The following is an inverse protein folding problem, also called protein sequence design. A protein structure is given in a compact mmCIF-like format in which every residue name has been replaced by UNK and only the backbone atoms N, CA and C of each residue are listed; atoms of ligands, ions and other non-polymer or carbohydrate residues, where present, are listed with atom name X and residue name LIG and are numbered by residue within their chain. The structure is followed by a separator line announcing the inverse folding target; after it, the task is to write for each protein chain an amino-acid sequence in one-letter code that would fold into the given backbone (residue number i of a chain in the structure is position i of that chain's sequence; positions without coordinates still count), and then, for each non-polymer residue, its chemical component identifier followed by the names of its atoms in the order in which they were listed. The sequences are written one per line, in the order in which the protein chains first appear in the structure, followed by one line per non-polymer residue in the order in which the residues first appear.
data_IF_587146829913
#
_entry.id   IF_587146829913
#
_cell.length_a   1.000
_cell.length_b   1.000
_cell.length_c   1.000
_cell.angle_alpha   90.00
_cell.angle_beta   90.00
_cell.angle_gamma   90.00
#
_symmetry.space_group_name_H-M   'P 1'
#
loop_
_entity.id
_entity.type
_entity.pdbx_description
1 polymer ?
#
# COMPACT_ATOMS: atom_id res chain seq x y z
N UNK A 1 -10.62 -13.42 -12.74
CA UNK A 1 -9.76 -13.40 -13.13
C UNK A 1 -8.76 -11.93 -12.78
N UNK A 2 -9.46 -11.91 -11.48
CA UNK A 2 -8.57 -10.72 -10.42
C UNK A 2 -7.51 -10.74 -9.64
N UNK A 3 -8.11 -11.81 -8.19
CA UNK A 3 -7.42 -12.01 -7.41
C UNK A 3 -6.10 -13.09 -8.08
N UNK A 4 -5.25 -13.88 -8.94
CA UNK A 4 -4.50 -13.96 -9.34
C UNK A 4 -3.02 -13.10 -9.98
N UNK A 5 -3.92 -12.00 -10.32
CA UNK A 5 -2.86 -10.66 -10.20
C UNK A 5 -2.24 -9.97 -8.93
N UNK A 6 -2.91 -10.28 -7.54
CA UNK A 6 -2.68 -9.51 -6.40
C UNK A 6 -1.66 -9.99 -5.68
N UNK A 7 -1.38 -11.58 -5.88
CA UNK A 7 -0.65 -12.51 -5.09
C UNK A 7 0.59 -11.85 -5.41
N UNK A 8 1.18 -11.92 -6.59
CA UNK A 8 2.52 -11.71 -7.49
C UNK A 8 2.91 -9.98 -7.36
N UNK A 9 1.98 -9.23 -7.01
CA UNK A 9 2.25 -7.89 -6.87
C UNK A 9 2.48 -7.36 -6.27
N UNK A 10 3.80 -6.44 -6.18
CA UNK A 10 4.10 -5.80 -4.73
C UNK A 10 3.33 -4.70 -4.66
N UNK A 11 3.15 -4.44 -3.26
CA UNK A 11 2.00 -3.40 -2.71
C UNK A 11 2.76 -2.77 -1.59
N UNK A 12 2.55 -1.60 -1.33
CA UNK A 12 2.86 -0.96 -0.47
C UNK A 12 1.69 0.70 -0.22
N UNK A 13 1.04 -0.10 0.88
CA UNK A 13 -0.03 0.88 0.88
C UNK A 13 0.08 2.12 2.03
N UNK A 14 -0.68 3.18 1.68
CA UNK A 14 -0.09 4.38 2.61
C UNK A 14 -1.36 4.74 3.11
N UNK A 15 -1.54 5.19 4.01
CA UNK A 15 -3.04 5.79 5.08
C UNK A 15 -3.03 6.69 6.24
N UNK A 16 -3.88 7.71 6.35
CA UNK A 16 -4.02 8.60 7.70
C UNK A 16 -4.40 7.89 8.80
N UNK A 17 -4.29 7.91 9.95
CA UNK A 17 -4.79 7.18 10.94
C UNK A 17 -6.25 7.99 10.90
N UNK A 18 -5.93 9.52 11.23
CA UNK A 18 -6.97 10.63 11.03
C UNK A 18 -8.09 10.69 10.22
N UNK A 19 -7.58 9.79 9.15
CA UNK A 19 -8.95 9.97 7.81
C UNK A 19 -10.48 10.12 7.94
N UNK A 20 -11.27 11.17 8.33
CA UNK A 20 -12.64 10.88 8.77
C UNK A 20 -13.14 10.78 7.57
N UNK A 21 -12.58 10.68 5.77
CA UNK A 21 -13.54 10.31 4.97
C UNK A 21 -13.62 9.17 4.44
N UNK A 22 -12.23 8.20 4.95
CA UNK A 22 -12.08 6.75 4.70
C UNK A 22 -11.30 6.11 5.75
N UNK A 23 -12.00 5.41 6.47
CA UNK A 23 -11.62 4.75 7.81
C UNK A 23 -10.48 3.67 7.48
N UNK A 24 -9.35 4.21 8.05
CA UNK A 24 -8.15 3.26 8.35
C UNK A 24 -8.34 1.91 8.04
N UNK A 25 -9.13 1.28 8.72
CA UNK A 25 -9.66 -0.23 8.40
C UNK A 25 -9.64 -0.51 7.43
N UNK A 26 -10.04 0.11 6.26
CA UNK A 26 -10.55 0.02 4.76
C UNK A 26 -9.11 -0.61 4.47
N UNK A 27 -7.94 0.16 4.66
CA UNK A 27 -6.46 -0.27 4.47
C UNK A 27 -5.77 -1.26 4.74
N UNK A 28 -6.27 -1.65 6.60
CA UNK A 28 -5.70 -2.55 7.04
C UNK A 28 -6.46 -4.20 6.75
N UNK A 29 -7.59 -4.05 6.24
CA UNK A 29 -8.60 -5.10 5.64
C UNK A 29 -8.25 -5.63 4.83
N UNK A 30 -7.29 -4.71 3.83
CA UNK A 30 -7.18 -5.19 2.07
C UNK A 30 -5.65 -5.65 2.33
N UNK A 31 -4.60 -5.20 3.03
CA UNK A 31 -3.18 -5.45 3.46
C UNK A 31 -3.42 -7.03 4.10
N UNK A 32 -4.46 -7.26 5.17
CA UNK A 32 -4.43 -8.38 5.84
C UNK A 32 -4.95 -9.70 4.54
N UNK A 33 -6.21 -8.94 4.02
CA UNK A 33 -6.27 -9.78 2.72
C UNK A 33 -5.50 -10.65 1.96
N UNK A 34 -4.23 -9.01 1.22
CA UNK A 34 -3.47 -9.95 0.10
C UNK A 34 -2.44 -11.07 0.74
N UNK A 35 -1.55 -10.06 2.20
CA UNK A 35 -1.11 -11.22 3.37
C UNK A 35 -1.62 -12.98 3.09
N UNK A 36 -2.86 -12.91 3.56
CA UNK A 36 -3.87 -14.07 3.78
C UNK A 36 -4.03 -14.98 2.66
N UNK A 37 -3.81 -14.40 1.27
CA UNK A 37 -3.95 -14.59 0.09
C UNK A 37 -2.33 -15.20 -0.39
N UNK A 38 -1.40 -15.44 0.58
CA UNK A 38 -0.34 -15.55 0.23
C UNK A 38 1.12 -14.52 -0.62
N UNK A 39 0.58 -13.12 -0.91
CA UNK A 39 1.27 -11.86 -0.97
C UNK A 39 2.42 -11.52 -0.37
N UNK A 40 3.49 -11.92 -0.46
CA UNK A 40 4.91 -11.66 0.48
C UNK A 40 5.31 -10.53 0.27
N UNK A 41 5.01 -9.50 -0.02
CA UNK A 41 5.65 -8.16 -0.56
C UNK A 41 4.55 -7.54 -0.77
N UNK A 42 3.93 -7.19 0.63
CA UNK A 42 3.15 -6.20 1.39
C UNK A 42 3.49 -5.49 2.11
N UNK A 43 3.65 -4.24 2.27
CA UNK A 43 3.90 -3.29 3.49
C UNK A 43 2.88 -1.97 3.39
N UNK A 44 2.46 -2.01 4.63
CA UNK A 44 1.78 -0.74 4.75
C UNK A 44 2.20 0.54 6.00
N UNK A 45 1.94 1.83 5.39
CA UNK A 45 2.73 2.94 6.55
C UNK A 45 1.65 3.57 6.92
N UNK A 46 1.40 3.98 7.94
CA UNK A 46 0.28 4.52 8.65
C UNK A 46 0.72 5.69 9.68
N UNK A 47 0.05 6.95 8.58
CA UNK A 47 0.59 8.07 9.25
C UNK A 47 0.02 8.37 10.67
N UNK A 48 -0.08 8.84 11.75
CA UNK A 48 -0.25 8.86 13.07
C UNK A 48 -1.14 10.27 12.62
N UNK A 49 -0.54 11.36 12.35
CA UNK A 49 -1.24 12.30 12.47
C UNK A 49 -2.10 12.84 10.92
N UNK A 50 -1.93 12.16 9.83
CA UNK A 50 -2.61 12.92 8.88
C UNK A 50 -3.67 12.38 9.29
N UNK A 51 -4.82 13.34 8.12
CA UNK A 51 -6.23 12.96 7.91
C UNK A 51 -6.72 12.48 6.52
N UNK A 52 -7.19 12.64 5.54
CA UNK A 52 -7.57 11.99 4.48
C UNK A 52 -6.22 12.31 3.68
N UNK A 53 -5.46 13.37 3.34
CA UNK A 53 -4.00 14.20 2.95
C UNK A 53 -2.83 13.10 3.82
N UNK A 54 -3.03 11.62 2.91
CA UNK A 54 -1.58 10.99 3.23
C UNK A 54 -0.93 10.60 2.02
N UNK A 55 -1.14 11.52 1.38
CA UNK A 55 -0.10 11.24 0.19
C UNK A 55 0.57 12.54 0.09
N UNK A 56 0.90 13.76 0.54
CA UNK A 56 1.44 14.49 0.62
C UNK A 56 2.78 14.49 1.21
N UNK A 57 2.97 13.83 2.64
CA UNK A 57 3.76 13.26 3.31
C UNK A 57 4.35 11.97 2.24
N UNK A 58 3.43 11.09 1.33
CA UNK A 58 3.85 9.85 0.79
C UNK A 58 5.02 10.41 -0.24
N UNK A 59 4.68 10.75 -1.12
CA UNK A 59 5.23 12.12 -2.59
C UNK A 59 6.41 12.30 -1.98
N UNK A 60 6.85 12.81 -1.03
CA UNK A 60 7.59 13.62 -0.12
C UNK A 60 8.71 12.88 0.18
N UNK A 61 8.64 11.60 0.72
CA UNK A 61 9.40 10.19 1.01
C UNK A 61 10.28 9.72 -0.15
N UNK A 62 11.79 9.67 -0.45
CA UNK A 62 12.24 9.58 -0.92
C UNK A 62 12.41 7.60 -1.35
N UNK A 63 12.22 7.42 -0.84
CA UNK A 63 12.17 5.46 -0.21
C UNK A 63 10.98 4.77 -1.09
N UNK A 64 10.02 5.97 -1.44
CA UNK A 64 8.84 5.56 -2.25
C UNK A 64 9.61 5.10 -3.87
N UNK A 65 10.30 6.63 -4.29
CA UNK A 65 10.90 6.19 -5.54
C UNK A 65 11.80 5.36 -5.88
N UNK A 66 12.69 4.94 -4.35
CA UNK A 66 13.41 3.58 -5.01
C UNK A 66 12.87 2.35 -4.99
N UNK A 67 11.85 2.21 -3.83
CA UNK A 67 10.78 1.06 -3.75
C UNK A 67 10.56 0.61 -5.30
N UNK A 68 9.89 1.84 -5.95
CA UNK A 68 9.11 1.69 -7.50
C UNK A 68 10.04 1.50 -8.02
N UNK A 69 11.61 1.96 -8.10
CA UNK A 69 12.21 1.49 -9.11
C UNK A 69 13.00 0.15 -8.95
N UNK A 70 13.12 -0.09 -7.83
CA UNK A 70 13.60 -1.56 -7.58
C UNK A 70 12.56 -3.18 -7.97
N UNK A 71 11.06 -2.38 -8.33
CA UNK A 71 9.95 -3.40 -9.37
C UNK A 71 9.88 -3.71 -10.83
N UNK A 72 10.22 -4.53 -10.97
CA UNK A 72 10.06 -4.31 -12.83
C UNK A 72 8.84 -5.39 -12.92
N UNK A 73 7.99 -5.34 -13.79
CA UNK A 73 7.05 -5.65 -15.04
C UNK A 73 7.50 -6.98 -15.63
N UNK A 74 7.94 -8.05 -15.20
CA UNK A 74 8.20 -9.19 -16.38
C UNK A 74 7.11 -8.81 -17.45
N UNK A 75 8.34 -8.88 -18.64
CA UNK A 75 7.19 -9.00 -19.91
C UNK A 75 6.19 -10.01 -20.13
N UNK A 76 5.13 -9.88 -20.63
CA UNK A 76 4.16 -11.15 -20.76
C UNK A 76 4.75 -11.39 -22.28
#
# INVERSE_FOLDING_TARGET
ILAWSLKNLPIWAFHGEKDHTVPVERTKMMVEAARARGNDEVKMTIYPDAEHDSWTETYNNPELYEWFLSHTRKKR
#
